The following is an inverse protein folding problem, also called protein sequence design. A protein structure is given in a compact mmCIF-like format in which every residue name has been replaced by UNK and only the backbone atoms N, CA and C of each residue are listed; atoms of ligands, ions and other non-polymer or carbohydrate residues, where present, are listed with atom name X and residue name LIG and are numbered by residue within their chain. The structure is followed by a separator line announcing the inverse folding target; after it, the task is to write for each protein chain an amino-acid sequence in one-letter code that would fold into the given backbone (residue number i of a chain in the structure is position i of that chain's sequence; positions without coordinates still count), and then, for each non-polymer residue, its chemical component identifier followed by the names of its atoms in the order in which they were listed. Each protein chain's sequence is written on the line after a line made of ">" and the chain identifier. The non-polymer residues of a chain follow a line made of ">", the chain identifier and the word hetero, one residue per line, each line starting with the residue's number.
data_IF_151710936617
#
_entry.id   IF_151710936617
#
_cell.length_a   1.000
_cell.length_b   1.000
_cell.length_c   1.000
_cell.angle_alpha   90.00
_cell.angle_beta   90.00
_cell.angle_gamma   90.00
#
_symmetry.space_group_name_H-M   'P 1'
#
loop_
_entity.id
_entity.type
_entity.pdbx_description
1 polymer ?
#
# COMPACT_ATOMS: atom_id res chain seq x y z
N UNK A 1 -34.51 -23.10 64.61
CA UNK A 1 -34.87 -23.11 63.36
C UNK A 1 -35.68 -23.76 62.98
N UNK A 2 -36.62 -23.17 62.38
CA UNK A 2 -38.54 -23.68 62.14
C UNK A 2 -37.73 -24.99 61.27
N UNK A 3 -39.08 -25.78 60.58
CA UNK A 3 -39.15 -26.42 59.68
C UNK A 3 -39.26 -25.99 58.46
N UNK A 4 -39.83 -24.47 58.47
CA UNK A 4 -40.12 -23.62 57.05
C UNK A 4 -38.84 -23.26 56.80
N UNK A 5 -37.86 -22.65 57.59
CA UNK A 5 -36.77 -22.12 57.10
C UNK A 5 -35.76 -23.34 56.50
N UNK A 6 -35.99 -24.64 57.26
CA UNK A 6 -35.11 -25.73 57.22
C UNK A 6 -35.33 -25.94 55.32
N UNK A 7 -37.01 -26.10 55.27
CA UNK A 7 -37.26 -26.39 54.02
C UNK A 7 -36.99 -24.98 52.67
N UNK A 8 -37.12 -24.07 53.34
CA UNK A 8 -36.80 -22.61 52.00
C UNK A 8 -34.56 -23.14 51.95
N UNK A 9 -34.17 -23.31 52.57
CA UNK A 9 -32.64 -23.59 52.92
C UNK A 9 -32.24 -24.65 52.09
N UNK A 10 -33.04 -25.97 52.17
CA UNK A 10 -33.07 -27.03 51.77
C UNK A 10 -33.17 -26.78 49.36
N UNK A 11 -34.57 -26.24 49.75
CA UNK A 11 -34.73 -25.69 47.94
C UNK A 11 -33.77 -24.93 47.63
N UNK A 12 -33.48 -23.53 48.52
CA UNK A 12 -32.44 -23.04 47.66
C UNK A 12 -30.95 -24.22 47.65
N UNK A 13 -30.73 -24.75 48.32
CA UNK A 13 -29.47 -25.65 47.75
C UNK A 13 -29.35 -26.28 46.72
N UNK A 14 -30.72 -26.49 46.21
CA UNK A 14 -31.59 -28.03 45.36
C UNK A 14 -31.12 -26.72 43.85
N UNK A 15 -31.58 -25.61 44.16
CA UNK A 15 -31.83 -24.89 43.28
C UNK A 15 -30.30 -24.25 42.34
N UNK A 16 -29.76 -24.19 43.14
CA UNK A 16 -28.44 -23.85 43.02
C UNK A 16 -27.43 -25.02 42.41
N UNK A 17 -27.41 -26.11 43.05
CA UNK A 17 -27.15 -27.60 42.66
C UNK A 17 -27.26 -27.49 41.02
N UNK A 18 -28.78 -27.49 40.64
CA UNK A 18 -29.78 -27.58 39.69
C UNK A 18 -28.98 -26.27 38.92
N UNK A 19 -28.40 -25.40 38.85
CA UNK A 19 -28.09 -24.00 38.16
C UNK A 19 -26.51 -24.58 37.76
N UNK A 20 -25.81 -25.00 39.28
CA UNK A 20 -24.22 -25.37 38.67
C UNK A 20 -24.30 -26.35 37.93
N UNK A 21 -25.15 -27.82 37.91
CA UNK A 21 -24.95 -28.60 36.73
C UNK A 21 -24.95 -28.15 35.34
N UNK A 22 -26.08 -27.26 34.99
CA UNK A 22 -26.21 -26.91 33.55
C UNK A 22 -24.92 -25.61 33.53
N UNK A 23 -24.38 -25.49 34.35
CA UNK A 23 -23.48 -24.28 34.09
C UNK A 23 -21.93 -24.78 33.83
N UNK A 24 -22.22 -26.33 34.61
CA UNK A 24 -20.78 -27.24 33.86
C UNK A 24 -21.58 -27.56 32.57
N UNK A 25 -22.00 -28.48 32.55
CA UNK A 25 -22.74 -28.84 30.71
C UNK A 25 -22.43 -28.22 29.78
N UNK A 26 -23.01 -26.81 30.08
CA UNK A 26 -22.67 -25.59 29.07
C UNK A 26 -21.05 -25.25 28.44
N UNK A 27 -20.08 -25.25 29.84
CA UNK A 27 -18.56 -25.11 30.26
C UNK A 27 -18.10 -26.32 28.94
N UNK A 28 -18.57 -27.38 29.16
CA UNK A 28 -18.44 -28.49 28.72
C UNK A 28 -18.49 -28.25 27.36
N UNK A 29 -19.50 -28.18 26.79
CA UNK A 29 -20.47 -27.92 25.50
C UNK A 29 -19.11 -27.09 24.48
N UNK A 30 -19.34 -26.06 25.08
CA UNK A 30 -18.13 -25.04 25.09
C UNK A 30 -16.55 -25.46 24.92
N UNK A 31 -15.76 -25.98 25.74
CA UNK A 31 -14.52 -26.68 25.58
C UNK A 31 -14.98 -27.70 24.45
N UNK A 32 -15.55 -28.20 24.17
CA UNK A 32 -15.73 -29.16 23.08
C UNK A 32 -16.14 -28.73 21.80
N UNK A 33 -17.12 -27.87 21.68
CA UNK A 33 -16.97 -26.92 20.34
C UNK A 33 -15.26 -26.53 20.17
N UNK A 34 -15.04 -25.83 21.30
CA UNK A 34 -13.49 -25.26 21.05
C UNK A 34 -12.75 -26.61 20.61
N UNK A 35 -12.36 -27.51 21.17
CA UNK A 35 -11.80 -28.51 21.01
C UNK A 35 -11.66 -29.07 19.13
N UNK A 36 -13.06 -28.90 19.10
CA UNK A 36 -13.30 -29.75 17.29
C UNK A 36 -13.27 -28.25 16.43
N UNK A 37 -12.92 -27.25 17.27
CA UNK A 37 -12.79 -25.92 15.82
C UNK A 37 -11.42 -25.62 16.43
N UNK A 38 -10.58 -25.91 17.35
CA UNK A 38 -9.26 -25.14 17.67
C UNK A 38 -8.23 -24.96 16.37
N UNK A 39 -8.52 -25.91 15.69
CA UNK A 39 -7.09 -26.03 14.17
C UNK A 39 -8.14 -24.53 13.30
N UNK A 40 -8.89 -24.75 13.25
CA UNK A 40 -9.99 -23.59 12.29
C UNK A 40 -9.69 -21.97 12.79
N UNK A 41 -9.78 -22.33 14.20
CA UNK A 41 -9.89 -20.70 14.63
C UNK A 41 -8.53 -20.58 14.60
N UNK A 42 -7.46 -21.64 15.10
CA UNK A 42 -5.50 -20.94 14.88
C UNK A 42 -5.77 -20.86 13.64
N UNK A 43 -6.19 -21.10 12.42
CA UNK A 43 -5.68 -20.80 10.94
C UNK A 43 -6.31 -19.81 10.64
N UNK A 44 -8.01 -19.11 11.35
CA UNK A 44 -7.89 -17.70 11.09
C UNK A 44 -6.76 -16.74 11.74
N UNK A 45 -6.37 -17.08 12.83
CA UNK A 45 -5.58 -16.47 13.76
C UNK A 45 -4.50 -15.70 12.91
N UNK A 46 -4.02 -16.69 12.84
CA UNK A 46 -2.48 -16.85 11.81
C UNK A 46 -3.00 -15.80 10.73
N UNK A 47 -3.78 -15.94 9.75
CA UNK A 47 -4.21 -15.47 8.67
C UNK A 47 -4.79 -14.11 8.93
N UNK A 48 -5.55 -13.73 9.84
CA UNK A 48 -5.74 -12.56 10.33
C UNK A 48 -4.16 -11.71 11.02
N UNK A 49 -3.69 -12.67 12.02
CA UNK A 49 -2.18 -11.90 11.77
C UNK A 49 -1.16 -11.57 10.72
N UNK A 50 -1.01 -12.59 9.71
CA UNK A 50 -0.40 -12.23 8.57
C UNK A 50 -0.86 -11.19 8.06
N UNK A 51 -2.28 -10.96 7.68
CA UNK A 51 -2.70 -9.33 7.17
C UNK A 51 -2.35 -8.47 7.90
N UNK A 52 -2.49 -8.24 9.62
CA UNK A 52 -1.99 -7.22 10.10
C UNK A 52 -0.24 -7.02 9.91
N UNK A 53 0.32 -8.02 10.17
CA UNK A 53 1.97 -7.63 9.40
C UNK A 53 2.11 -6.74 8.03
N UNK A 54 1.55 -7.45 7.74
CA UNK A 54 1.05 -7.19 5.80
C UNK A 54 0.92 -5.74 5.63
N UNK A 55 -0.33 -5.09 6.61
CA UNK A 55 -0.87 -3.75 6.41
C UNK A 55 0.67 -2.89 7.04
N UNK A 56 0.59 -2.97 8.09
CA UNK A 56 2.09 -2.60 9.22
C UNK A 56 2.88 -2.23 7.78
N UNK A 57 3.28 -2.92 7.43
CA UNK A 57 4.79 -2.64 6.29
C UNK A 57 3.82 -1.92 5.48
N UNK A 58 3.00 -2.31 4.49
CA UNK A 58 2.15 -1.32 3.74
C UNK A 58 2.05 0.24 4.20
N UNK A 59 1.86 0.33 5.67
CA UNK A 59 1.67 1.51 6.28
C UNK A 59 3.10 2.33 6.11
N UNK A 60 3.98 1.47 6.44
CA UNK A 60 5.39 2.38 6.68
C UNK A 60 6.17 2.22 5.83
N UNK A 61 5.83 1.71 4.69
CA UNK A 61 6.10 2.32 3.21
C UNK A 61 5.46 3.68 2.81
N UNK A 62 4.16 3.49 2.81
CA UNK A 62 3.68 4.52 2.50
C UNK A 62 4.15 5.98 3.39
N UNK A 63 3.88 6.37 4.79
CA UNK A 63 4.43 6.75 5.16
C UNK A 63 6.17 7.52 4.93
N UNK A 64 6.93 6.69 4.11
CA UNK A 64 8.01 6.87 3.93
C UNK A 64 8.13 7.22 2.02
N UNK A 65 7.01 7.38 1.90
CA UNK A 65 6.60 7.67 0.26
C UNK A 65 7.24 6.62 -0.71
N UNK A 66 7.41 5.58 -0.27
CA UNK A 66 7.43 4.29 -1.03
C UNK A 66 6.10 3.37 -1.46
N UNK A 67 6.02 3.46 -2.42
CA UNK A 67 4.77 3.04 -3.59
C UNK A 67 4.96 1.40 -4.03
N UNK A 68 5.31 0.32 -3.38
CA UNK A 68 6.00 -0.67 -3.39
C UNK A 68 4.54 -1.33 -4.44
N UNK A 69 5.36 -1.96 -5.52
CA UNK A 69 4.43 -2.24 -6.82
C UNK A 69 4.53 -3.70 -7.05
N UNK A 70 6.10 -4.45 -6.41
CA UNK A 70 6.12 -6.02 -6.48
C UNK A 70 5.11 -6.67 -5.20
N UNK A 71 4.77 -7.90 -5.20
CA UNK A 71 4.49 -8.89 -4.46
C UNK A 71 5.29 -8.80 -2.72
N UNK A 72 4.78 -8.02 -2.02
CA UNK A 72 5.74 -8.21 -0.56
C UNK A 72 5.81 -9.65 -0.31
N UNK A 73 7.15 -9.99 -0.23
CA UNK A 73 7.36 -11.14 0.37
C UNK A 73 7.53 -11.25 1.93
N UNK A 74 7.12 -11.90 2.64
CA UNK A 74 6.94 -12.68 4.02
C UNK A 74 8.37 -12.02 4.44
N UNK A 75 9.65 -12.32 3.89
CA UNK A 75 10.77 -11.73 4.38
C UNK A 75 10.80 -9.76 4.08
N UNK A 76 10.60 -9.13 3.46
CA UNK A 76 10.06 -8.09 2.82
C UNK A 76 9.30 -7.61 3.89
N UNK A 77 8.07 -8.05 4.55
CA UNK A 77 7.29 -7.58 5.32
C UNK A 77 7.92 -7.62 7.03
N UNK A 78 8.81 -8.32 6.68
CA UNK A 78 9.24 -8.97 8.03
C UNK A 78 10.60 -7.21 8.40
N UNK A 79 11.61 -7.54 7.61
CA UNK A 79 12.31 -6.20 7.34
C UNK A 79 12.16 -5.26 7.65
N UNK A 80 10.82 -4.81 6.88
CA UNK A 80 10.60 -3.23 6.94
C UNK A 80 9.52 -2.79 8.70
N UNK A 81 8.86 -4.26 8.77
CA UNK A 81 8.32 -3.65 10.10
C UNK A 81 9.20 -3.85 10.96
N UNK A 82 10.19 -4.62 11.04
CA UNK A 82 11.65 -4.28 12.39
C UNK A 82 12.26 -3.62 12.18
N UNK A 83 12.56 -2.75 10.81
CA UNK A 83 13.70 -1.88 10.70
C UNK A 83 13.05 -0.47 11.92
N UNK A 84 14.02 0.29 11.70
CA UNK A 84 14.04 1.78 12.21
C UNK A 84 14.10 2.64 11.10
N UNK A 85 15.03 2.80 9.61
CA UNK A 85 14.53 3.16 9.03
C UNK A 85 14.16 2.34 7.63
N UNK A 86 13.21 2.75 7.09
CA UNK A 86 12.09 1.74 5.73
C UNK A 86 13.24 2.37 4.48
N UNK A 87 13.64 3.62 4.88
CA UNK A 87 14.24 3.51 3.29
C UNK A 87 15.48 3.20 3.21
N UNK A 88 16.40 3.12 4.38
CA UNK A 88 17.34 1.85 3.90
C UNK A 88 17.24 0.81 3.71
N UNK A 89 16.05 0.10 3.99
CA UNK A 89 16.58 -1.64 3.88
C UNK A 89 15.72 -1.51 2.36
N UNK A 90 14.89 -0.60 2.03
CA UNK A 90 14.58 -0.24 0.60
C UNK A 90 14.98 0.40 -0.66
N UNK A 91 16.71 1.01 0.11
CA UNK A 91 17.47 1.17 -1.08
C UNK A 91 18.36 0.43 -0.57
N UNK A 92 19.00 -0.36 0.15
CA UNK A 92 19.86 -1.62 0.00
C UNK A 92 18.99 -2.47 -0.84
N UNK A 93 17.36 -3.20 -0.53
CA UNK A 93 16.11 -4.04 -1.95
C UNK A 93 17.19 -3.71 -3.22
N UNK A 94 16.99 -2.34 -3.80
CA UNK A 94 17.13 -1.89 -4.86
C UNK A 94 18.52 -1.72 -5.29
N UNK A 95 19.29 -1.37 -4.42
CA UNK A 95 20.71 -1.66 -4.71
C UNK A 95 21.82 -2.83 -4.75
N UNK A 96 21.48 -3.87 -3.80
CA UNK A 96 21.96 -5.05 -3.81
C UNK A 96 22.54 -5.88 -5.42
N UNK A 97 23.20 -6.50 -4.97
CA UNK A 97 23.45 -7.09 -6.67
C UNK A 97 23.87 -6.54 -7.53
N UNK A 98 24.66 -5.78 -7.51
CA UNK A 98 25.17 -4.78 -8.62
C UNK A 98 23.65 -4.07 -9.21
N UNK A 99 23.21 -3.38 -8.28
CA UNK A 99 21.71 -3.17 -8.44
C UNK A 99 20.73 -3.36 -9.36
N UNK A 100 20.94 -5.02 -9.32
CA UNK A 100 19.97 -5.71 -10.39
C UNK A 100 18.20 -4.84 -10.19
N UNK A 101 17.95 -5.27 -9.05
CA UNK A 101 16.27 -4.64 -8.95
C UNK A 101 16.26 -3.30 -9.32
N UNK A 102 16.77 -2.41 -9.45
CA UNK A 102 16.75 -0.77 -9.80
C UNK A 102 16.74 -0.90 -11.35
N UNK A 103 17.97 -1.60 -11.93
CA UNK A 103 17.86 -1.51 -13.29
C UNK A 103 16.66 -2.62 -14.06
N UNK A 104 16.18 -4.00 -13.59
CA UNK A 104 14.73 -4.14 -13.81
C UNK A 104 13.83 -3.28 -13.74
N UNK A 105 13.82 -2.46 -12.60
CA UNK A 105 12.36 -1.42 -12.73
C UNK A 105 12.57 -0.37 -13.42
N UNK A 106 13.76 0.32 -13.72
CA UNK A 106 13.71 1.27 -14.66
C UNK A 106 13.67 0.53 -16.35
N UNK A 107 14.03 -0.47 -16.78
CA UNK A 107 13.55 -1.70 -17.86
C UNK A 107 11.75 -1.33 -17.89
N UNK A 108 11.61 -2.18 -16.80
CA UNK A 108 9.83 -2.27 -16.93
C UNK A 108 9.51 -1.18 -17.18
N UNK A 109 9.53 0.40 -16.29
CA UNK A 109 8.87 1.54 -16.63
C UNK A 109 9.54 1.92 -17.71
N UNK A 110 10.71 1.97 -18.44
CA UNK A 110 10.92 2.16 -19.65
C UNK A 110 10.03 1.30 -21.07
N UNK A 111 9.43 0.67 -20.87
CA UNK A 111 9.26 -0.45 -21.88
C UNK A 111 7.50 -0.14 -21.47
N UNK A 112 6.65 0.64 -20.76
CA UNK A 112 5.41 0.49 -20.71
C UNK A 112 4.70 1.79 -21.77
N UNK A 113 3.98 1.37 -22.13
CA UNK A 113 3.12 1.82 -23.22
C UNK A 113 2.72 3.39 -23.20
N UNK A 114 2.64 3.61 -21.70
CA UNK A 114 2.16 4.83 -21.79
C UNK A 114 3.83 6.19 -21.48
N UNK A 115 4.83 5.48 -21.39
CA UNK A 115 6.26 6.02 -21.01
C UNK A 115 6.80 6.00 -22.35
N UNK A 116 6.55 5.18 -23.29
CA UNK A 116 7.05 4.94 -24.50
C UNK A 116 6.88 6.46 -25.89
N UNK A 117 5.95 7.31 -25.30
CA UNK A 117 5.60 8.15 -25.63
C UNK A 117 6.48 9.13 -25.29
N UNK A 118 6.93 9.71 -23.88
CA UNK A 118 8.15 10.33 -23.64
C UNK A 118 9.28 9.67 -24.23
N UNK A 119 9.47 9.08 -25.27
CA UNK A 119 11.25 8.56 -25.53
C UNK A 119 12.17 9.05 -25.64
N UNK A 120 12.12 10.87 -25.46
CA UNK A 120 13.40 11.30 -25.39
C UNK A 120 13.38 11.79 -23.72
N UNK A 121 12.51 12.17 -23.18
CA UNK A 121 12.33 12.61 -21.74
C UNK A 121 12.93 11.34 -20.62
N UNK A 122 12.19 10.09 -20.88
CA UNK A 122 12.47 8.98 -20.27
C UNK A 122 14.40 8.54 -20.20
N UNK A 123 15.00 8.39 -21.04
CA UNK A 123 16.19 7.95 -21.31
C UNK A 123 17.06 9.51 -20.25
N UNK A 124 16.41 10.54 -20.85
CA UNK A 124 17.49 11.67 -19.93
C UNK A 124 17.28 11.75 -18.22
N UNK A 125 16.29 11.60 -18.07
CA UNK A 125 15.64 11.15 -16.52
C UNK A 125 16.89 10.04 -16.18
N UNK A 126 17.04 8.62 -16.92
CA UNK A 126 18.02 7.78 -16.65
C UNK A 126 19.36 8.50 -16.39
N UNK A 127 19.77 8.69 -17.44
CA UNK A 127 21.14 9.13 -17.38
C UNK A 127 21.52 9.96 -16.51
N UNK A 128 20.21 11.40 -15.96
CA UNK A 128 20.63 12.63 -15.23
C UNK A 128 21.13 11.28 -13.53
N UNK A 129 19.76 10.26 -13.49
CA UNK A 129 20.47 9.13 -12.26
C UNK A 129 21.18 8.67 -12.26
N UNK A 130 21.86 8.13 -13.50
CA UNK A 130 23.10 6.95 -13.43
C UNK A 130 24.40 8.45 -13.24
N UNK A 131 24.20 9.43 -13.65
CA UNK A 131 25.43 10.13 -13.47
C UNK A 131 25.19 11.17 -11.83
N UNK A 132 24.11 10.79 -11.14
CA UNK A 132 24.10 11.13 -9.43
C UNK A 132 23.35 12.06 -9.74
N UNK A 133 22.56 12.92 -10.46
CA UNK A 133 21.83 13.95 -11.05
C UNK A 133 20.63 13.58 -10.64
N UNK A 134 20.22 13.51 -9.04
CA UNK A 134 19.00 12.70 -8.43
C UNK A 134 18.13 14.08 -8.71
N UNK A 135 18.59 15.02 -8.41
CA UNK A 135 17.40 16.93 -8.18
C UNK A 135 16.99 16.39 -9.35
N UNK A 136 17.21 16.56 -10.49
CA UNK A 136 17.02 16.42 -12.48
C UNK A 136 16.26 15.25 -12.76
N UNK A 137 17.02 14.05 -12.28
CA UNK A 137 15.88 12.88 -12.77
C UNK A 137 14.72 12.89 -12.13
N UNK A 138 14.48 13.13 -10.64
CA UNK A 138 13.18 13.85 -9.81
C UNK A 138 12.42 14.27 -10.04
N UNK A 139 12.92 15.62 -10.91
CA UNK A 139 12.09 16.91 -11.52
C UNK A 139 11.93 16.48 -13.40
N UNK A 140 12.64 15.72 -13.64
CA UNK A 140 11.63 14.92 -14.53
C UNK A 140 10.93 14.23 -14.53
N UNK A 141 10.82 13.26 -13.42
CA UNK A 141 9.66 12.09 -13.12
C UNK A 141 8.91 12.72 -12.53
N UNK A 142 8.49 14.06 -12.00
CA UNK A 142 7.20 14.70 -11.97
C UNK A 142 6.48 15.16 -13.21
N UNK A 143 7.47 15.26 -13.53
CA UNK A 143 6.75 15.77 -15.49
C UNK A 143 6.28 15.35 -16.03
N UNK A 144 6.99 14.15 -16.20
CA UNK A 144 6.63 12.98 -16.86
C UNK A 144 5.14 12.00 -16.04
N UNK A 145 5.05 11.73 -14.94
CA UNK A 145 4.10 11.70 -14.34
C UNK A 145 2.82 12.39 -14.56
N UNK A 146 3.14 13.55 -14.37
CA UNK A 146 1.87 14.71 -14.51
C UNK A 146 1.69 14.63 -16.17
N UNK A 147 2.42 14.05 -17.12
CA UNK A 147 2.27 14.27 -18.50
C UNK A 147 1.51 12.96 -19.04
N UNK A 148 2.35 11.59 -18.49
CA UNK A 148 1.47 10.54 -18.49
C UNK A 148 0.06 10.34 -18.01
N UNK A 149 -0.15 10.86 -16.88
CA UNK A 149 -2.00 11.24 -16.02
C UNK A 149 -2.49 12.40 -17.01
N UNK A 150 -2.46 13.16 -17.68
CA UNK A 150 -2.89 14.11 -18.55
C UNK A 150 -3.37 13.00 -19.97
N UNK A 151 -2.86 12.48 -20.44
CA UNK A 151 -2.55 11.68 -21.45
C UNK A 151 -3.70 10.52 -21.26
N UNK A 152 -3.46 9.35 -20.08
CA UNK A 152 -4.41 8.86 -19.91
C UNK A 152 -6.04 9.18 -19.56
N UNK A 153 -6.42 10.46 -18.79
CA UNK A 153 -7.46 11.00 -18.27
C UNK A 153 -7.83 11.29 -19.61
N UNK A 154 -7.29 11.96 -20.14
CA UNK A 154 -7.18 12.66 -21.86
C UNK A 154 -8.15 14.12 -21.73
N UNK A 155 -8.14 14.58 -20.56
CA UNK A 155 -8.71 16.16 -19.90
C UNK A 155 -7.45 17.05 -19.84
N UNK A 156 -7.40 17.75 -21.10
CA UNK A 156 -6.38 18.69 -21.09
C UNK A 156 -6.42 20.45 -20.58
N UNK A 157 -7.45 20.05 -20.12
CA UNK A 157 -8.14 21.61 -18.95
C UNK A 157 -7.57 20.93 -17.66
N UNK A 158 -7.83 20.06 -17.59
CA UNK A 158 -7.44 19.45 -15.61
C UNK A 158 -6.03 19.15 -15.34
N UNK A 159 -5.41 20.19 -14.72
CA UNK A 159 -4.08 20.22 -14.37
C UNK A 159 -4.39 19.25 -12.87
N UNK A 160 -4.83 19.09 -12.14
CA UNK A 160 -4.86 18.32 -10.70
C UNK A 160 -4.63 17.12 -10.75
N UNK A 161 -3.28 16.40 -10.70
CA UNK A 161 -2.87 15.38 -9.81
C UNK A 161 -3.73 14.67 -9.49
N UNK A 162 -4.11 15.05 -7.96
CA UNK A 162 -5.19 14.29 -7.40
C UNK A 162 -6.93 13.83 -8.58
N UNK A 163 -7.08 14.49 -9.00
CA UNK A 163 -8.35 14.79 -9.68
C UNK A 163 -8.18 13.89 -10.67
N UNK A 164 -7.11 13.85 -11.67
CA UNK A 164 -6.92 12.68 -12.65
C UNK A 164 -6.76 11.93 -12.34
N UNK A 165 -5.97 11.32 -10.92
CA UNK A 165 -5.63 10.05 -10.37
C UNK A 165 -7.21 9.24 -9.62
N UNK A 166 -8.01 10.32 -8.52
CA UNK A 166 -9.01 9.52 -8.90
C UNK A 166 -10.39 9.26 -9.90
N UNK A 167 -9.83 9.42 -10.97
CA UNK A 167 -10.44 9.38 -12.47
C UNK A 167 -9.88 7.80 -12.39
N UNK A 168 -8.60 7.65 -12.65
CA UNK A 168 -8.31 5.91 -12.44
C UNK A 168 -8.58 5.39 -11.14
N UNK A 169 -8.51 5.19 -10.24
CA UNK A 169 -9.11 4.95 -8.99
C UNK A 169 -10.28 4.36 -8.98
N UNK A 170 -11.20 5.53 -9.66
CA UNK A 170 -12.54 5.33 -9.65
C UNK A 170 -12.99 4.42 -11.05
N UNK A 171 -12.03 4.17 -12.07
CA UNK A 171 -12.42 3.05 -12.70
C UNK A 171 -11.87 1.93 -12.34
N UNK A 172 -11.14 1.69 -11.87
CA UNK A 172 -10.35 0.53 -11.28
C UNK A 172 -11.62 -0.21 -10.32
N UNK A 173 -12.21 1.20 -9.61
CA UNK A 173 -12.96 0.18 -8.72
C UNK A 173 -13.99 -0.34 -9.23
N UNK A 174 -14.72 0.34 -9.93
CA UNK A 174 -16.05 -0.03 -10.84
C UNK A 174 -15.88 -1.30 -11.45
N UNK A 175 -14.72 -1.34 -11.20
CA UNK A 175 -14.30 -2.80 -12.74
C UNK A 175 -13.87 -4.17 -11.66
N UNK A 176 -12.99 -3.33 -10.34
CA UNK A 176 -12.24 -4.35 -9.49
C UNK A 176 -13.06 -4.50 -8.79
N UNK A 177 -14.15 -5.21 -8.15
CA UNK A 177 -14.64 -5.68 -6.61
C UNK A 177 -13.92 -5.71 -5.30
N UNK A 178 -13.89 -5.22 -4.00
CA UNK A 178 -12.95 -5.33 -3.04
C UNK A 178 -12.78 -6.87 -2.94
N UNK A 179 -13.80 -7.78 -2.91
CA UNK A 179 -13.71 -9.04 -2.95
C UNK A 179 -12.74 -9.96 -3.82
N UNK A 180 -12.30 -9.36 -5.06
CA UNK A 180 -11.92 -10.01 -6.35
C UNK A 180 -10.44 -8.96 -6.68
N UNK A 181 -9.88 -8.16 -5.06
CA UNK A 181 -9.16 -7.25 -5.28
C UNK A 181 -7.85 -8.19 -4.34
N UNK A 182 -6.62 -8.15 -4.98
CA UNK A 182 -5.59 -8.41 -4.50
C UNK A 182 -4.93 -7.83 -3.45
N UNK A 183 -3.82 -8.66 -2.30
CA UNK A 183 -3.40 -7.62 -1.46
C UNK A 183 -2.21 -6.48 -2.44
N UNK A 184 -1.61 -7.05 -4.03
CA UNK A 184 -1.03 -5.91 -4.12
C UNK A 184 -1.12 -5.28 -5.04
N UNK A 185 -2.80 -4.94 -5.43
CA UNK A 185 -3.71 -3.56 -5.80
C UNK A 185 -4.11 -3.33 -4.42
N UNK A 186 -4.35 -3.45 -3.70
CA UNK A 186 -4.65 -2.81 -2.25
C UNK A 186 -3.59 -2.28 -1.65
N UNK A 187 -1.94 -2.49 -1.90
CA UNK A 187 -1.25 -2.20 -1.43
C UNK A 187 -0.71 -0.98 -2.28
N UNK A 188 -0.94 -0.95 -3.84
CA UNK A 188 -0.96 0.28 -4.20
C UNK A 188 -1.25 1.26 -4.31
N UNK A 189 -3.00 1.15 -4.07
CA UNK A 189 -3.91 1.98 -3.81
C UNK A 189 -3.96 2.29 -2.70
N UNK A 190 -3.41 2.37 -1.56
CA UNK A 190 -3.24 2.98 -0.20
C UNK A 190 -1.83 3.41 -0.48
N UNK A 191 -0.97 2.84 -0.73
CA UNK A 191 0.96 3.79 -1.07
C UNK A 191 0.71 4.95 -2.32
N UNK A 192 -0.09 4.76 -3.17
CA UNK A 192 -0.52 6.18 -4.40
C UNK A 192 -1.13 6.91 -3.44
N UNK A 193 -2.34 7.02 -2.43
CA UNK A 193 -2.73 7.46 -1.93
C UNK A 193 -2.34 8.20 -0.79
N UNK A 194 -1.48 7.84 0.11
CA UNK A 194 -0.25 8.47 0.43
C UNK A 194 0.69 9.50 -0.09
N UNK A 195 1.18 8.56 -1.15
CA UNK A 195 2.06 9.73 -1.81
C UNK A 195 1.89 10.83 -2.84
N UNK A 196 0.17 10.40 -3.10
CA UNK A 196 -0.54 11.72 -3.60
C UNK A 196 -0.41 13.44 -2.55
N UNK A 197 -1.00 12.62 -1.58
CA UNK A 197 -1.01 13.65 -0.60
C UNK A 197 0.07 14.35 -0.38
N UNK A 198 1.03 13.86 -0.23
CA UNK A 198 2.58 14.29 -0.06
C UNK A 198 3.70 14.98 -0.77
N UNK A 199 4.00 14.44 -1.81
CA UNK A 199 4.57 14.57 -3.27
C UNK A 199 3.93 14.85 -4.43
N UNK A 200 2.68 14.80 -4.23
CA UNK A 200 1.81 15.94 -5.52
C UNK A 200 0.78 16.60 -4.98
N UNK A 201 1.36 16.92 -3.47
CA UNK A 201 0.15 17.73 -2.60
C UNK A 201 0.93 19.00 -2.68
N UNK A 202 0.08 20.14 -2.24
CA UNK A 202 0.00 21.70 -2.29
C UNK A 202 1.49 21.39 -0.63
N UNK A 203 2.17 22.50 -0.54
CA UNK A 203 2.98 23.09 0.15
C UNK A 203 2.92 24.31 0.08
N UNK A 204 2.91 24.95 1.53
CA UNK A 204 2.80 26.34 2.04
C UNK A 204 4.90 27.02 1.93
N UNK A 205 5.18 27.90 0.93
CA UNK A 205 6.51 28.04 0.50
C UNK A 205 6.76 29.31 1.81
N UNK A 206 5.84 29.95 2.96
CA UNK A 206 5.77 30.26 3.84
C UNK A 206 6.39 29.30 5.20
N UNK A 207 6.51 28.40 4.75
CA UNK A 207 6.59 27.64 5.51
C UNK A 207 8.09 26.47 5.68
N UNK A 208 8.52 26.12 6.91
CA UNK A 208 9.64 25.42 6.23
C UNK A 208 9.57 24.26 5.23
N UNK A 209 11.03 24.27 4.17
CA UNK A 209 10.91 23.13 3.25
C UNK A 209 10.71 21.91 4.09
N UNK A 210 9.80 21.02 3.38
CA UNK A 210 9.79 19.70 3.83
C UNK A 210 10.58 18.75 3.34
N UNK A 211 11.48 18.36 4.42
CA UNK A 211 12.12 17.13 4.68
C UNK A 211 12.07 15.52 3.52
N UNK A 212 11.14 15.73 3.00
CA UNK A 212 10.39 15.01 1.77
C UNK A 212 10.09 15.40 0.55
N UNK A 213 9.85 13.98 -0.44
CA UNK A 213 9.52 15.08 -1.82
C UNK A 213 8.66 15.48 -1.61
N UNK A 214 8.33 16.53 -2.58
CA UNK A 214 7.18 17.87 -2.86
C UNK A 214 7.17 18.33 -4.17
N UNK A 215 6.80 18.27 -5.04
CA UNK A 215 6.75 18.55 -6.04
C UNK A 215 6.53 20.09 -6.60
N UNK A 216 5.39 20.67 -5.54
CA UNK A 216 5.18 22.06 -5.21
C UNK A 216 7.09 22.76 -4.94
N UNK A 217 7.50 22.56 -3.91
CA UNK A 217 8.90 23.02 -4.06
C UNK A 217 9.84 22.61 -5.05
N UNK A 218 9.53 21.56 -5.29
CA UNK A 218 10.71 21.25 -6.69
C UNK A 218 10.25 21.47 -7.91
N UNK A 219 9.49 21.91 -8.42
CA UNK A 219 8.61 22.23 -9.74
C UNK A 219 8.80 23.69 -9.97
N UNK A 220 9.26 24.31 -8.68
CA UNK A 220 8.94 25.88 -8.69
C UNK A 220 10.29 26.39 -8.23
N UNK A 221 11.69 25.41 -8.07
CA UNK A 221 12.73 25.93 -7.98
C UNK A 221 13.02 26.36 -6.27
N UNK A 222 12.11 26.20 -5.00
CA UNK A 222 12.29 26.44 -3.86
C UNK A 222 12.77 25.24 -3.46
N UNK A 223 13.00 24.37 -4.04
CA UNK A 223 13.77 23.26 -3.36
C UNK A 223 15.18 22.88 -2.97
N UNK A 224 15.59 23.63 -1.96
CA UNK A 224 17.11 23.14 -1.29
C UNK A 224 18.21 22.44 -0.71
N UNK A 225 17.14 21.50 -0.82
CA UNK A 225 17.79 19.86 -0.07
C UNK A 225 17.98 18.96 -1.14
N UNK A 226 19.20 17.92 -0.41
CA UNK A 226 19.77 17.37 -1.57
C UNK A 226 18.99 16.21 -1.57
N UNK A 227 18.91 15.99 -3.13
CA UNK A 227 18.05 14.71 -3.92
C UNK A 227 19.58 13.70 -3.45
N UNK A 228 18.54 11.97 -3.14
CA UNK A 228 19.49 11.33 -3.00
C UNK A 228 18.95 10.34 -3.95
N UNK A 229 19.89 9.07 -4.21
CA UNK A 229 19.35 7.78 -4.78
C UNK A 229 17.84 7.25 -4.78
N UNK A 230 17.17 7.43 -3.08
CA UNK A 230 16.64 7.01 -2.58
C UNK A 230 15.23 7.94 -3.12
N UNK A 231 15.44 9.13 -3.37
CA UNK A 231 14.70 9.66 -3.67
C UNK A 231 14.11 9.54 -5.44
N UNK A 232 15.33 9.45 -5.84
CA UNK A 232 15.13 9.00 -7.25
C UNK A 232 14.04 7.54 -7.68
N UNK A 233 14.76 6.24 -6.45
CA UNK A 233 13.35 5.30 -6.28
C UNK A 233 12.24 5.54 -5.98
N UNK A 234 11.54 6.19 -5.33
CA UNK A 234 10.80 6.76 -4.40
C UNK A 234 9.91 6.64 -5.71
N UNK A 235 10.57 7.88 -6.64
CA UNK A 235 9.67 8.53 -7.55
C UNK A 235 9.46 7.69 -8.79
N UNK A 236 10.53 6.72 -9.31
CA UNK A 236 10.16 5.33 -10.33
C UNK A 236 9.33 4.52 -9.54
N UNK A 237 9.30 4.01 -8.52
CA UNK A 237 7.93 3.82 -8.53
C UNK A 237 7.18 4.02 -7.96
N UNK A 238 6.60 5.60 -7.85
CA UNK A 238 5.47 6.04 -7.80
C UNK A 238 5.06 6.03 -9.53
N UNK A 239 5.97 6.43 -10.66
CA UNK A 239 5.23 6.00 -12.48
C UNK A 239 5.26 4.79 -12.29
N UNK A 240 6.06 3.33 -11.59
CA UNK A 240 5.43 1.96 -12.08
C UNK A 240 4.18 1.85 -10.95
N UNK A 241 3.77 2.44 -10.12
CA UNK A 241 2.74 2.68 -9.81
C UNK A 241 1.01 2.80 -10.91
N UNK A 242 1.58 4.33 -11.41
CA UNK A 242 0.88 4.80 -12.00
C UNK A 242 0.42 3.99 -13.50
N UNK A 243 2.02 3.26 -13.93
CA UNK A 243 1.90 2.70 -15.16
C UNK A 243 0.86 1.14 -14.83
N UNK A 244 1.38 0.48 -13.59
CA UNK A 244 0.17 -0.37 -13.05
C UNK A 244 -1.30 0.05 -12.90
N UNK A 245 -1.47 1.08 -12.32
CA UNK A 245 -3.11 1.70 -11.79
C UNK A 245 -3.51 1.95 -13.77
N UNK A 246 -3.11 2.44 -14.35
CA UNK A 246 -2.92 2.52 -15.65
C UNK A 246 -3.75 1.52 -16.48
N UNK A 247 -2.73 -0.06 -16.49
CA UNK A 247 -3.09 -1.15 -16.95
C UNK A 247 -4.14 -1.69 -16.25
N UNK A 248 -4.12 -1.47 -15.29
CA UNK A 248 -5.60 -2.05 -14.21
C UNK A 248 -6.87 -1.20 -14.70
N UNK A 249 -7.13 -0.30 -15.07
CA UNK A 249 -8.17 0.49 -15.78
C UNK A 249 -8.24 0.45 -17.19
N UNK A 250 -7.43 -0.49 -18.09
CA UNK A 250 -7.81 -0.28 -19.30
C UNK A 250 -7.66 -2.20 -19.37
N UNK A 251 -7.54 -3.25 -18.58
CA UNK A 251 -7.40 -4.76 -19.13
C UNK A 251 -8.29 -5.57 -19.36
N UNK A 252 -9.97 -4.53 -18.94
CA UNK A 252 -10.82 -5.04 -19.35
C UNK A 252 -11.68 -5.16 -20.20
N UNK A 253 -11.55 -3.92 -20.95
CA UNK A 253 -12.35 -3.56 -22.33
C UNK A 253 -12.19 -4.86 -23.38
N UNK A 254 -11.61 -5.30 -23.26
CA UNK A 254 -11.30 -6.81 -24.14
C UNK A 254 -11.71 -7.88 -23.61
N UNK A 255 -13.35 -8.25 -23.83
CA UNK A 255 -13.77 -9.16 -23.62
C UNK A 255 -15.64 -9.39 -23.66
N UNK A 256 -16.43 -8.36 -24.16
CA UNK A 256 -17.68 -8.34 -25.21
C UNK A 256 -17.89 -8.58 -26.09
N UNK A 257 -17.41 -8.40 -26.88
CA UNK A 257 -17.73 -9.34 -28.22
C UNK A 257 -17.59 -10.30 -28.51
N UNK A 258 -18.15 -11.73 -27.90
CA UNK A 258 -18.56 -12.80 -28.33
C UNK A 258 -19.38 -13.51 -27.60
N UNK A 259 -20.58 -13.33 -27.78
CA UNK A 259 -21.73 -14.08 -27.85
C UNK A 259 -22.73 -13.60 -28.43
#
# INVERSE_FOLDING_TARGET
>A
MDNQTLFDVKNAVEVMSKALKLFVEKITELMNWYHINQDTINEYLKTFGNLILWRNAVNRLSENQIVFTEQLSGDMIEKVNKSTNVDEVILEYYTENEEKCLRNLVERCGAAECVIAYKKLYPQIVIAAEMGCFQLACLGLFSLEDGILSDIVNQPKNTSFKKRMREIEDKINNKIPPSQTDLKVFAVMISIGAFQETAFGNSDFDKPEPSYLNRHWTLHGRSHRDFTKMDYIKMLLSLDALIFMANLAERTEEKTDEL
#
